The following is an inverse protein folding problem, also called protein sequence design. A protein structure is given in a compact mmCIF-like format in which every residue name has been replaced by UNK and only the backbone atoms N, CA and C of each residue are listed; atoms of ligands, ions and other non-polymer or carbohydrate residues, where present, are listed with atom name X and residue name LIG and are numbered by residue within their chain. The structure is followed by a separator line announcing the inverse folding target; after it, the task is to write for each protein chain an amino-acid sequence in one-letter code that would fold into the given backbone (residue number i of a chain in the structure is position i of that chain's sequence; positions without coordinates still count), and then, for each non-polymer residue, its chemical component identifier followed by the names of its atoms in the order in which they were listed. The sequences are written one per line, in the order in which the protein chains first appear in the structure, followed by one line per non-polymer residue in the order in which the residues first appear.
data_IF_683496881528
#
_entry.id   IF_683496881528
#
_cell.length_a   1.000
_cell.length_b   1.000
_cell.length_c   1.000
_cell.angle_alpha   90.00
_cell.angle_beta   90.00
_cell.angle_gamma   90.00
#
_symmetry.space_group_name_H-M   'P 1'
#
loop_
_entity.id
_entity.type
_entity.pdbx_description
1 polymer ?
#
# COMPACT_ATOMS: atom_id res chain seq x y z
N UNK A 1 52.27 38.37 -37.53
CA UNK A 1 51.62 37.83 -36.87
C UNK A 1 50.83 37.97 -36.00
N UNK A 2 49.31 37.18 -35.84
CA UNK A 2 48.43 37.49 -35.40
C UNK A 2 48.96 36.74 -33.80
N UNK A 3 48.96 37.72 -33.05
CA UNK A 3 49.32 36.90 -31.52
C UNK A 3 48.04 36.26 -31.03
N UNK A 4 48.18 35.20 -31.08
CA UNK A 4 46.99 34.22 -30.31
C UNK A 4 47.06 33.90 -28.85
N UNK A 5 45.83 34.73 -28.71
CA UNK A 5 45.63 34.86 -27.62
C UNK A 5 45.39 33.98 -26.70
N UNK A 6 44.93 33.31 -25.39
CA UNK A 6 45.42 31.88 -24.20
C UNK A 6 44.56 31.00 -24.98
N UNK A 7 43.22 31.08 -25.14
CA UNK A 7 42.47 30.32 -25.75
C UNK A 7 42.96 29.61 -27.26
N UNK A 8 44.04 30.43 -28.07
CA UNK A 8 44.83 30.21 -29.27
C UNK A 8 45.62 29.18 -28.91
N UNK A 9 46.04 30.20 -27.68
CA UNK A 9 47.55 28.82 -27.68
C UNK A 9 47.27 27.83 -26.82
N UNK A 10 46.06 27.46 -26.31
CA UNK A 10 46.04 26.03 -25.88
C UNK A 10 45.40 25.25 -27.04
N UNK A 11 44.86 25.84 -27.45
CA UNK A 11 44.06 25.12 -28.90
C UNK A 11 45.02 25.03 -29.87
N UNK A 12 46.48 25.67 -29.40
CA UNK A 12 47.24 24.90 -30.58
C UNK A 12 48.42 24.00 -30.06
N UNK A 13 48.70 24.16 -28.68
CA UNK A 13 49.57 22.98 -27.86
C UNK A 13 48.58 21.58 -28.11
N UNK A 14 47.11 21.81 -28.07
CA UNK A 14 46.61 20.03 -28.37
C UNK A 14 46.29 19.50 -29.67
N UNK A 15 46.11 20.75 -31.03
CA UNK A 15 45.21 20.63 -31.95
C UNK A 15 46.74 19.55 -32.69
N UNK A 16 48.03 19.25 -32.54
CA UNK A 16 48.81 18.49 -33.06
C UNK A 16 49.28 17.04 -32.25
N UNK A 17 48.86 17.26 -31.03
CA UNK A 17 49.05 16.61 -29.75
C UNK A 17 48.59 15.05 -30.02
N UNK A 18 49.22 13.85 -30.21
CA UNK A 18 48.95 12.48 -29.69
C UNK A 18 48.03 12.46 -28.46
N UNK A 19 48.47 13.17 -27.26
CA UNK A 19 47.38 12.81 -26.38
C UNK A 19 46.28 13.58 -26.51
N UNK A 20 45.79 14.26 -27.36
CA UNK A 20 44.58 15.15 -27.96
C UNK A 20 43.67 13.72 -28.24
N UNK A 21 43.88 12.57 -29.11
CA UNK A 21 43.48 11.56 -29.36
C UNK A 21 42.94 10.49 -28.16
N UNK A 22 44.21 10.06 -27.31
CA UNK A 22 44.29 9.58 -25.99
C UNK A 22 42.83 10.27 -25.19
N UNK A 23 42.60 11.58 -25.04
CA UNK A 23 41.85 12.21 -24.30
C UNK A 23 40.63 11.77 -24.90
N UNK A 24 40.55 12.01 -26.00
CA UNK A 24 38.76 12.07 -26.62
C UNK A 24 38.63 10.49 -26.61
N UNK A 25 39.47 9.70 -26.70
CA UNK A 25 38.60 7.68 -26.27
C UNK A 25 38.60 7.94 -24.90
N UNK A 26 39.11 8.27 -24.30
CA UNK A 26 39.27 8.65 -22.67
C UNK A 26 37.68 9.09 -22.09
N UNK A 27 37.25 10.50 -22.82
CA UNK A 27 36.07 10.76 -22.49
C UNK A 27 35.15 10.01 -23.16
N UNK A 28 35.17 9.66 -24.72
CA UNK A 28 34.16 8.79 -25.02
C UNK A 28 33.69 7.71 -23.99
N UNK A 29 34.70 6.89 -23.50
CA UNK A 29 34.83 5.74 -22.87
C UNK A 29 34.08 6.26 -21.34
N UNK A 30 34.37 7.28 -20.96
CA UNK A 30 33.94 7.86 -19.48
C UNK A 30 32.52 7.94 -19.83
N UNK A 31 32.23 8.46 -20.85
CA UNK A 31 30.63 9.18 -21.15
C UNK A 31 29.95 8.29 -21.36
N UNK A 32 30.71 7.02 -22.34
CA UNK A 32 29.66 5.80 -22.14
C UNK A 32 29.38 5.10 -21.00
N UNK A 33 30.61 4.96 -20.06
CA UNK A 33 30.30 4.37 -18.78
C UNK A 33 29.03 5.34 -17.84
N UNK A 34 29.36 6.60 -18.05
CA UNK A 34 28.50 7.47 -17.16
C UNK A 34 26.93 7.16 -17.53
N UNK A 35 26.65 7.27 -19.10
CA UNK A 35 25.21 6.76 -19.54
C UNK A 35 25.11 5.56 -19.07
N UNK A 36 25.73 4.24 -18.85
CA UNK A 36 25.34 2.89 -18.41
C UNK A 36 25.09 3.21 -16.77
N UNK A 37 25.45 4.28 -15.86
CA UNK A 37 25.55 4.27 -14.13
C UNK A 37 24.38 5.04 -14.38
N UNK A 38 24.34 6.17 -14.92
CA UNK A 38 22.91 7.13 -14.42
C UNK A 38 21.92 6.69 -14.47
N UNK A 39 20.81 6.63 -13.35
CA UNK A 39 19.57 6.25 -13.44
C UNK A 39 19.14 6.74 -14.49
N UNK A 40 17.64 6.20 -14.79
CA UNK A 40 17.00 6.64 -15.86
C UNK A 40 15.65 6.58 -15.17
N UNK A 41 14.95 7.90 -14.98
CA UNK A 41 13.50 8.47 -14.25
C UNK A 41 12.69 9.16 -15.14
N UNK A 42 11.67 9.06 -14.76
CA UNK A 42 10.44 9.59 -15.88
C UNK A 42 10.60 11.40 -15.29
N UNK A 43 10.65 11.60 -13.99
CA UNK A 43 10.56 12.72 -13.06
C UNK A 43 11.76 13.16 -12.67
N UNK A 44 12.27 14.18 -12.65
CA UNK A 44 13.37 14.51 -11.94
C UNK A 44 12.16 14.50 -9.92
N UNK A 45 13.81 13.82 -9.25
CA UNK A 45 13.27 13.96 -7.98
C UNK A 45 13.63 15.10 -6.96
N UNK A 46 12.27 15.97 -7.25
CA UNK A 46 12.30 17.08 -6.77
C UNK A 46 11.38 16.60 -5.06
N UNK A 47 12.19 16.46 -3.98
CA UNK A 47 11.95 16.49 -2.34
C UNK A 47 10.92 17.88 -2.49
N UNK A 48 9.35 17.15 -2.02
CA UNK A 48 8.16 18.26 -1.64
C UNK A 48 7.84 16.84 -0.43
N UNK A 49 8.24 17.19 0.58
CA UNK A 49 7.63 16.60 1.51
C UNK A 49 6.08 16.62 1.59
N UNK A 50 5.09 15.82 1.55
CA UNK A 50 3.85 16.20 1.69
C UNK A 50 3.03 14.86 2.86
N UNK A 51 2.38 15.37 4.01
CA UNK A 51 2.47 13.71 4.72
C UNK A 51 0.17 14.00 4.66
N UNK A 52 -0.04 12.84 4.53
CA UNK A 52 -1.60 12.95 5.04
C UNK A 52 -1.74 12.41 6.52
N UNK A 53 -2.56 13.52 6.82
CA UNK A 53 -3.11 13.33 8.49
C UNK A 53 -4.27 12.83 8.19
N UNK A 54 -4.79 11.84 9.08
CA UNK A 54 -6.04 11.10 9.06
C UNK A 54 -6.40 10.95 10.44
N UNK A 55 -7.90 11.53 10.59
CA UNK A 55 -8.67 11.28 11.74
C UNK A 55 -9.68 10.92 11.59
N UNK A 56 -10.44 9.80 12.53
CA UNK A 56 -11.67 9.21 11.86
C UNK A 56 -12.34 9.98 13.44
N UNK A 57 -13.87 10.56 13.28
CA UNK A 57 -14.92 10.58 14.50
C UNK A 57 -15.67 10.19 13.93
N UNK A 58 -16.22 9.09 14.77
CA UNK A 58 -17.86 8.50 14.18
C UNK A 58 -18.76 8.84 14.56
N UNK A 59 -19.93 8.90 14.18
CA UNK A 59 -21.13 9.30 14.27
C UNK A 59 -21.12 11.00 13.70
N UNK A 60 -20.26 11.67 13.99
CA UNK A 60 -20.22 12.79 13.36
C UNK A 60 -20.23 13.61 11.98
N UNK A 61 -21.28 15.18 11.95
CA UNK A 61 -21.16 15.29 10.39
C UNK A 61 -20.44 16.42 10.07
N UNK A 62 -20.13 16.20 8.85
CA UNK A 62 -19.10 16.69 7.98
C UNK A 62 -18.92 18.11 8.59
N UNK A 63 -19.79 19.66 9.19
CA UNK A 63 -19.68 20.35 9.81
C UNK A 63 -18.95 20.19 11.39
N UNK A 64 -19.71 19.22 12.17
CA UNK A 64 -18.68 19.26 13.33
C UNK A 64 -17.43 18.82 13.20
N UNK A 65 -17.48 17.86 12.13
CA UNK A 65 -15.45 17.69 11.79
C UNK A 65 -14.97 18.65 11.31
N UNK A 66 -15.61 19.09 10.93
CA UNK A 66 -14.65 20.68 10.67
C UNK A 66 -13.84 21.21 11.85
N UNK A 67 -15.24 21.69 12.66
CA UNK A 67 -15.41 23.09 13.21
C UNK A 67 -14.82 22.04 14.79
N UNK A 68 -14.63 21.02 14.91
CA UNK A 68 -14.28 20.20 16.25
C UNK A 68 -12.84 19.48 16.13
N UNK A 69 -12.43 19.25 14.86
CA UNK A 69 -11.22 18.41 14.46
C UNK A 69 -10.57 19.33 13.19
N UNK A 70 -10.86 19.47 12.50
CA UNK A 70 -10.06 20.13 10.97
C UNK A 70 -9.51 21.58 11.66
N UNK A 71 -10.42 22.40 11.88
CA UNK A 71 -9.90 23.80 12.35
C UNK A 71 -8.93 23.86 13.12
N UNK A 72 -9.11 23.36 14.34
CA UNK A 72 -7.93 23.08 15.61
C UNK A 72 -7.02 22.42 15.14
N UNK A 73 -6.96 21.36 14.02
CA UNK A 73 -5.55 20.56 13.67
C UNK A 73 -4.73 21.41 12.61
N UNK A 74 -5.76 22.33 12.14
CA UNK A 74 -4.93 22.95 10.97
C UNK A 74 -4.09 23.96 11.48
N UNK A 75 -4.37 24.67 12.92
CA UNK A 75 -4.18 25.85 13.36
C UNK A 75 -2.48 25.10 13.91
N UNK A 76 -2.69 23.76 14.46
CA UNK A 76 -1.53 23.74 14.88
C UNK A 76 -0.53 22.85 13.91
N UNK A 77 -0.79 22.21 12.98
CA UNK A 77 0.03 22.42 11.75
C UNK A 77 0.37 23.14 10.92
N UNK A 78 0.00 24.35 10.70
CA UNK A 78 0.29 25.67 10.42
C UNK A 78 1.84 26.39 11.33
N UNK A 79 1.84 26.25 12.35
CA UNK A 79 2.83 26.17 13.36
C UNK A 79 3.59 26.00 12.88
N UNK A 80 3.92 24.64 12.70
CA UNK A 80 5.18 23.83 12.10
C UNK A 80 6.47 24.75 11.29
N UNK A 81 7.70 24.59 11.41
CA UNK A 81 8.11 25.37 11.03
C UNK A 81 8.65 24.61 9.56
N UNK A 82 8.65 25.05 8.14
CA UNK A 82 8.72 24.94 7.06
C UNK A 82 7.47 24.39 6.33
N UNK A 83 6.34 24.00 7.00
CA UNK A 83 5.20 23.97 6.29
C UNK A 83 4.97 25.32 5.12
N UNK A 84 4.49 24.94 4.00
CA UNK A 84 4.24 26.08 2.89
C UNK A 84 2.65 25.94 2.57
N UNK A 85 1.49 24.37 3.38
CA UNK A 85 0.65 24.54 2.58
C UNK A 85 -0.18 23.76 3.23
N UNK A 86 -1.57 23.54 4.19
CA UNK A 86 -2.51 22.87 4.95
C UNK A 86 -3.42 22.94 4.05
N UNK A 87 -3.93 21.54 4.07
CA UNK A 87 -5.14 21.33 3.09
C UNK A 87 -5.88 20.52 3.75
N UNK A 88 -7.24 20.36 3.92
CA UNK A 88 -8.21 19.75 4.74
C UNK A 88 -9.43 19.58 4.28
N UNK A 89 -10.38 18.33 4.15
CA UNK A 89 -10.72 17.84 3.39
C UNK A 89 -11.95 17.13 5.04
N UNK A 90 -13.00 17.75 5.01
CA UNK A 90 -13.82 16.98 6.45
C UNK A 90 -15.15 16.50 5.46
N UNK A 91 -15.46 15.22 5.58
CA UNK A 91 -15.94 14.66 5.38
C UNK A 91 -17.00 14.31 6.65
N UNK A 92 -18.33 13.04 6.33
CA UNK A 92 -18.99 12.55 7.71
C UNK A 92 -18.28 11.67 7.85
N UNK A 93 -18.08 11.72 9.55
CA UNK A 93 -17.11 10.78 10.44
C UNK A 93 -15.47 10.93 10.15
N UNK A 94 -15.03 11.73 8.93
CA UNK A 94 -13.88 11.54 9.06
C UNK A 94 -12.83 12.84 8.38
N UNK A 95 -11.67 13.36 8.38
CA UNK A 95 -11.01 14.06 8.17
C UNK A 95 -9.41 13.85 7.49
N UNK A 96 -9.44 14.20 6.36
CA UNK A 96 -8.08 13.85 5.65
C UNK A 96 -7.38 15.43 5.51
N UNK A 97 -6.19 15.79 6.69
CA UNK A 97 -5.11 16.70 5.90
C UNK A 97 -4.26 16.53 5.57
N UNK A 98 -3.82 17.62 4.47
CA UNK A 98 -2.48 17.23 3.45
C UNK A 98 -1.61 18.13 4.09
N UNK A 99 -0.52 17.89 4.73
CA UNK A 99 0.15 19.34 4.84
C UNK A 99 1.59 18.71 4.03
N UNK A 100 1.65 20.25 3.09
CA UNK A 100 2.84 20.26 2.12
C UNK A 100 4.01 21.28 3.09
N UNK A 101 5.40 20.51 2.46
CA UNK A 101 6.33 21.74 3.25
C UNK A 101 6.74 21.75 2.11
N UNK A 102 7.75 22.90 2.18
CA UNK A 102 8.94 23.48 1.31
C UNK A 102 9.29 22.64 0.60
N UNK A 103 9.71 22.72 -0.54
CA UNK A 103 10.86 22.50 -1.23
C UNK A 103 12.30 22.73 -0.77
N UNK A 104 12.81 21.04 -0.85
CA UNK A 104 13.95 20.99 0.09
C UNK A 104 14.26 20.64 1.36
N UNK A 105 12.92 20.96 2.03
CA UNK A 105 12.57 20.12 3.52
C UNK A 105 12.95 18.49 3.51
N UNK A 106 13.77 18.20 4.46
CA UNK A 106 13.86 17.05 4.93
C UNK A 106 12.49 15.88 4.99
N UNK A 107 12.27 14.89 4.04
CA UNK A 107 11.21 14.33 4.48
C UNK A 107 10.96 13.61 6.00
N UNK A 108 11.98 13.07 6.77
CA UNK A 108 11.68 12.48 7.57
C UNK A 108 11.80 13.46 8.65
N UNK A 109 12.90 14.36 8.73
CA UNK A 109 12.40 15.48 9.77
C UNK A 109 11.17 16.10 9.36
N UNK A 110 10.37 16.32 8.54
CA UNK A 110 8.98 17.05 8.46
C UNK A 110 7.88 15.94 9.40
N UNK A 111 7.96 14.71 9.02
CA UNK A 111 7.36 13.68 9.50
C UNK A 111 7.62 13.61 10.98
N UNK A 112 8.67 14.10 11.93
CA UNK A 112 9.11 13.97 12.59
C UNK A 112 8.53 15.45 13.29
N UNK A 113 8.32 16.32 12.78
CA UNK A 113 8.33 17.28 12.91
C UNK A 113 6.22 17.40 13.63
N UNK A 114 5.63 16.60 12.47
CA UNK A 114 4.50 16.76 12.38
C UNK A 114 3.89 15.62 13.88
N UNK A 115 4.74 14.92 13.90
CA UNK A 115 4.18 13.65 15.32
C UNK A 115 4.62 14.30 16.80
N UNK A 116 5.66 15.07 16.36
CA UNK A 116 5.90 16.07 17.98
C UNK A 116 4.89 16.97 18.08
N UNK A 117 4.65 17.82 16.84
CA UNK A 117 3.58 18.51 16.63
C UNK A 117 1.98 18.19 17.91
N UNK A 118 1.63 17.29 17.18
CA UNK A 118 0.92 16.33 17.44
C UNK A 118 0.41 15.76 18.59
N UNK A 119 1.78 15.09 18.99
CA UNK A 119 2.06 14.19 20.11
C UNK A 119 1.65 15.12 21.21
N UNK A 120 2.46 16.56 21.19
CA UNK A 120 2.40 17.61 22.60
C UNK A 120 1.08 18.08 22.14
N UNK A 121 0.23 17.79 21.70
CA UNK A 121 -0.97 18.48 21.92
C UNK A 121 -2.36 17.16 21.99
N UNK A 122 -1.56 15.99 22.25
CA UNK A 122 -2.98 15.02 22.61
C UNK A 122 -3.92 15.36 23.57
N UNK A 123 -3.80 16.13 24.45
CA UNK A 123 -4.35 16.58 25.52
C UNK A 123 -5.67 17.19 24.86
N UNK A 124 -5.46 17.78 23.78
CA UNK A 124 -6.00 18.79 23.00
C UNK A 124 -7.32 17.97 21.98
N UNK A 125 -7.19 16.31 22.03
CA UNK A 125 -8.04 16.05 21.08
C UNK A 125 -9.16 15.54 21.77
N UNK A 126 -10.53 15.85 21.33
CA UNK A 126 -11.85 15.80 21.50
C UNK A 126 -12.51 14.07 22.29
N UNK A 127 -13.20 14.16 22.89
CA UNK A 127 -13.18 12.59 23.11
C UNK A 127 -14.50 12.44 21.88
N UNK A 128 -14.00 10.84 21.68
CA UNK A 128 -14.69 9.96 20.10
C UNK A 128 -13.90 10.47 18.93
N UNK A 129 -13.12 11.28 18.96
CA UNK A 129 -12.02 11.20 17.98
C UNK A 129 -11.10 10.49 18.16
N UNK A 130 -10.77 9.40 17.24
CA UNK A 130 -9.35 8.97 16.68
C UNK A 130 -7.90 9.71 17.01
N UNK A 131 -7.52 8.78 17.18
CA UNK A 131 -5.91 9.41 17.32
C UNK A 131 -5.22 9.94 16.00
N UNK A 132 -4.65 10.87 15.47
CA UNK A 132 -4.19 11.19 13.90
C UNK A 132 -3.37 9.66 13.41
N UNK A 133 -3.53 9.75 12.73
CA UNK A 133 -3.17 8.35 11.61
C UNK A 133 -1.72 9.84 10.25
N UNK A 134 -0.70 9.67 10.63
CA UNK A 134 0.29 10.33 9.79
C UNK A 134 0.68 9.16 8.47
N UNK A 135 0.35 9.50 7.15
CA UNK A 135 1.78 9.20 6.40
C UNK A 135 2.08 9.83 5.66
N UNK A 136 3.44 9.62 5.34
CA UNK A 136 4.17 10.41 4.26
C UNK A 136 3.71 9.89 3.06
N UNK A 137 3.94 10.82 2.08
CA UNK A 137 3.78 10.83 0.18
C UNK A 137 5.08 10.89 -0.33
N UNK A 138 5.52 10.08 -0.87
CA UNK A 138 6.67 10.29 -1.68
C UNK A 138 6.46 10.23 -3.92
N UNK A 139 6.70 10.97 -4.17
CA UNK A 139 6.83 10.98 -5.56
C UNK A 139 7.00 9.03 -6.24
N UNK A 140 8.14 8.75 -5.28
CA UNK A 140 8.04 7.22 -5.87
C UNK A 140 6.87 6.26 -5.10
N UNK A 141 5.88 6.94 -4.70
CA UNK A 141 4.76 6.02 -4.73
C UNK A 141 3.87 5.76 -5.96
N UNK A 142 4.41 6.78 -6.90
CA UNK A 142 3.17 7.03 -8.02
C UNK A 142 4.03 5.29 -8.63
N UNK A 143 2.85 4.91 -9.18
CA UNK A 143 2.81 3.29 -9.57
C UNK A 143 4.22 3.35 -11.69
N UNK A 144 4.74 2.46 -11.89
CA UNK A 144 6.09 2.90 -12.74
C UNK A 144 5.21 2.03 -13.85
N UNK A 145 4.50 0.64 -13.58
CA UNK A 145 4.02 -0.63 -14.03
C UNK A 145 2.51 -0.74 -13.65
N UNK A 146 1.80 -1.00 -14.35
CA UNK A 146 0.61 -1.54 -14.26
C UNK A 146 -0.17 -2.93 -15.16
N UNK A 147 0.10 -4.11 -14.24
CA UNK A 147 -0.30 -5.07 -14.48
C UNK A 147 -2.03 -5.51 -14.87
N UNK A 148 -2.74 -5.71 -15.41
CA UNK A 148 -4.15 -5.56 -15.43
C UNK A 148 -4.05 -7.25 -16.15
N UNK A 149 -5.26 -8.02 -14.72
CA UNK A 149 -5.04 -9.29 -15.17
C UNK A 149 -6.95 -9.32 -15.34
N UNK A 150 -7.39 -10.01 -16.80
CA UNK A 150 -8.47 -10.46 -16.93
C UNK A 150 -8.67 -11.41 -17.76
N UNK A 151 -10.20 -11.95 -17.87
CA UNK A 151 -10.52 -13.11 -18.29
C UNK A 151 -11.81 -13.00 -19.70
N UNK A 152 -11.36 -13.18 -20.77
CA UNK A 152 -12.29 -12.58 -22.09
C UNK A 152 -13.61 -13.67 -22.10
N UNK A 153 -13.03 -15.10 -21.24
CA UNK A 153 -14.37 -16.56 -21.33
C UNK A 153 -15.08 -15.69 -20.01
N UNK A 154 -15.18 -15.16 -19.02
CA UNK A 154 -15.34 -14.99 -17.77
C UNK A 154 -15.47 -16.31 -17.04
N UNK A 155 -14.26 -17.26 -16.91
CA UNK A 155 -14.29 -18.64 -16.18
C UNK A 155 -14.14 -18.11 -14.43
N UNK A 156 -13.30 -16.92 -14.77
CA UNK A 156 -12.45 -16.55 -13.37
C UNK A 156 -13.52 -14.97 -13.12
N UNK A 157 -14.04 -15.18 -11.77
CA UNK A 157 -14.51 -14.18 -10.92
C UNK A 157 -13.51 -13.20 -10.32
N UNK A 158 -14.05 -11.87 -10.22
CA UNK A 158 -13.02 -11.24 -9.81
C UNK A 158 -12.33 -11.58 -8.24
N UNK A 159 -13.57 -12.58 -7.59
CA UNK A 159 -12.48 -13.02 -6.64
C UNK A 159 -11.56 -13.63 -6.79
N UNK A 160 -11.68 -14.34 -7.88
CA UNK A 160 -10.15 -15.94 -7.92
C UNK A 160 -9.19 -15.09 -8.66
N UNK A 161 -9.66 -13.85 -9.82
CA UNK A 161 -8.69 -13.25 -9.95
C UNK A 161 -7.98 -11.97 -9.61
N UNK A 162 -8.52 -11.79 -8.08
CA UNK A 162 -7.74 -10.86 -7.20
C UNK A 162 -6.94 -12.02 -6.26
N UNK A 163 -6.83 -13.33 -6.22
CA UNK A 163 -6.15 -13.95 -5.30
C UNK A 163 -4.90 -14.47 -6.06
N UNK A 164 -5.23 -14.77 -7.38
CA UNK A 164 -4.33 -14.85 -8.64
C UNK A 164 -3.39 -13.51 -8.69
N UNK A 165 -3.82 -12.44 -8.68
CA UNK A 165 -3.40 -11.31 -8.49
C UNK A 165 -2.31 -10.75 -7.16
N UNK A 166 -2.88 -11.52 -6.03
CA UNK A 166 -2.01 -11.14 -4.96
C UNK A 166 -1.52 -12.31 -5.12
N UNK A 167 -0.82 -13.68 -5.04
CA UNK A 167 -0.28 -14.29 -5.63
C UNK A 167 1.20 -13.91 -6.60
N UNK A 168 0.77 -13.26 -7.51
CA UNK A 168 1.69 -12.51 -8.46
C UNK A 168 2.18 -11.47 -7.89
N UNK A 169 1.69 -10.65 -6.84
CA UNK A 169 2.05 -9.32 -6.15
C UNK A 169 2.89 -10.11 -5.14
N UNK A 170 3.07 -10.92 -4.45
CA UNK A 170 3.85 -11.37 -3.46
C UNK A 170 4.99 -12.13 -4.55
N UNK A 171 5.05 -12.41 -5.35
CA UNK A 171 6.12 -13.06 -6.34
C UNK A 171 6.86 -12.12 -6.57
N UNK A 172 6.35 -10.79 -7.25
CA UNK A 172 7.09 -9.57 -7.75
C UNK A 172 7.24 -8.67 -6.93
N UNK A 173 7.19 -8.73 -5.23
CA UNK A 173 7.80 -7.90 -4.08
C UNK A 173 8.88 -8.55 -3.68
N UNK A 174 9.16 -9.69 -4.10
CA UNK A 174 10.62 -10.01 -3.98
C UNK A 174 11.58 -9.77 -4.49
N UNK A 175 11.57 -8.63 -5.80
CA UNK A 175 12.66 -7.56 -5.72
C UNK A 175 12.79 -6.36 -5.39
N UNK A 176 14.43 -6.32 -4.95
CA UNK A 176 14.75 -5.56 -3.64
C UNK A 176 14.28 -3.95 -4.30
N UNK A 177 14.25 -4.10 -5.26
CA UNK A 177 13.69 -2.48 -6.03
C UNK A 177 12.49 -2.24 -5.89
N UNK A 178 11.71 -2.89 -5.42
CA UNK A 178 10.24 -2.77 -5.54
C UNK A 178 9.42 -1.92 -4.19
N UNK A 179 8.96 -0.99 -4.39
CA UNK A 179 8.91 -0.63 -3.17
C UNK A 179 7.36 -0.69 -2.30
N UNK A 180 6.40 -0.58 -3.39
CA UNK A 180 5.16 -0.77 -3.05
C UNK A 180 4.34 -1.49 -4.44
N UNK A 181 3.64 -2.45 -3.76
CA UNK A 181 2.46 -3.19 -4.82
C UNK A 181 1.16 -3.02 -4.07
N UNK A 182 -0.03 -2.86 -4.84
CA UNK A 182 -0.99 -2.37 -4.80
C UNK A 182 -1.61 -3.15 -5.87
N UNK A 183 -2.70 -4.29 -5.00
CA UNK A 183 -3.73 -5.14 -5.83
C UNK A 183 -4.95 -4.41 -5.96
N UNK A 184 -5.69 -3.94 -6.75
CA UNK A 184 -6.96 -2.86 -7.08
C UNK A 184 -7.70 -3.86 -7.72
N UNK A 185 -9.38 -3.41 -7.17
CA UNK A 185 -10.34 -4.53 -7.95
C UNK A 185 -10.26 -6.05 -7.55
N UNK A 186 -11.47 -6.28 -7.60
CA UNK A 186 -11.85 -7.81 -7.50
C UNK A 186 -12.42 -8.10 -6.10
N UNK A 187 -12.53 -9.09 -5.26
CA UNK A 187 -13.02 -8.94 -3.85
C UNK A 187 -11.93 -9.80 -3.14
N UNK A 188 -11.98 -9.44 -1.62
CA UNK A 188 -11.14 -9.93 -0.90
C UNK A 188 -11.93 -11.13 -0.28
N UNK A 189 -11.04 -12.32 -0.21
CA UNK A 189 -11.26 -13.03 1.03
C UNK A 189 -11.86 -12.57 2.54
N UNK A 190 -13.04 -12.91 2.64
CA UNK A 190 -13.27 -12.53 4.22
C UNK A 190 -14.18 -13.71 4.84
N UNK A 191 -13.72 -13.69 6.12
CA UNK A 191 -15.03 -14.95 6.98
C UNK A 191 -15.88 -14.25 7.41
N UNK A 192 -17.16 -14.03 6.68
CA UNK A 192 -18.12 -13.08 7.46
C UNK A 192 -19.38 -14.16 8.05
N UNK A 193 -19.50 -13.55 9.43
CA UNK A 193 -20.29 -14.16 10.32
C UNK A 193 -21.38 -13.71 10.15
N UNK A 194 -22.62 -13.79 10.05
CA UNK A 194 -23.80 -13.73 10.08
C UNK A 194 -24.85 -14.29 11.14
N UNK A 195 -24.84 -13.14 12.20
CA UNK A 195 -26.10 -13.71 13.40
C UNK A 195 -27.06 -13.91 13.17
N UNK A 196 -28.22 -14.86 13.87
CA UNK A 196 -29.53 -14.73 14.26
C UNK A 196 -29.78 -14.22 15.19
N UNK A 197 -30.82 -13.29 14.58
CA UNK A 197 -30.87 -12.12 15.51
C UNK A 197 -31.76 -13.08 16.99
N UNK A 198 -32.51 -14.01 16.36
CA UNK A 198 -33.42 -14.86 17.41
C UNK A 198 -32.90 -15.67 17.91
N UNK A 199 -31.34 -16.57 17.88
CA UNK A 199 -31.10 -17.30 18.28
C UNK A 199 -30.19 -16.66 19.59
N UNK A 200 -30.06 -15.33 18.79
CA UNK A 200 -28.79 -14.21 20.08
C UNK A 200 -30.08 -14.06 21.25
N UNK A 201 -30.88 -13.93 20.89
CA UNK A 201 -32.16 -13.43 21.91
C UNK A 201 -32.31 -14.40 23.04
N UNK A 202 -32.89 -15.83 22.17
CA UNK A 202 -32.86 -16.65 22.51
C UNK A 202 -31.85 -17.71 23.93
N UNK A 203 -30.41 -17.36 23.97
CA UNK A 203 -28.95 -17.27 24.54
C UNK A 203 -29.02 -16.30 25.38
N UNK A 204 -29.82 -15.26 25.46
CA UNK A 204 -29.42 -14.01 25.57
C UNK A 204 -27.74 -13.07 25.63
N UNK A 205 -27.29 -13.04 24.30
CA UNK A 205 -26.20 -12.86 23.90
C UNK A 205 -26.43 -11.35 23.20
N UNK A 206 -25.63 -10.71 23.66
CA UNK A 206 -25.77 -9.31 22.69
C UNK A 206 -24.41 -9.18 21.52
N UNK A 207 -24.92 -8.34 20.70
CA UNK A 207 -23.64 -8.24 19.47
C UNK A 207 -22.77 -8.01 19.70
N UNK A 208 -22.28 -7.06 21.15
CA UNK A 208 -21.29 -6.51 21.26
C UNK A 208 -20.72 -7.48 22.04
N UNK A 209 -21.27 -8.54 22.63
CA UNK A 209 -20.36 -10.07 23.10
C UNK A 209 -19.95 -11.10 22.39
N UNK A 210 -20.88 -10.82 21.29
CA UNK A 210 -20.45 -11.85 20.13
C UNK A 210 -19.13 -10.91 19.51
N UNK A 211 -19.47 -9.99 19.40
CA UNK A 211 -17.98 -9.04 19.02
C UNK A 211 -16.64 -9.31 19.76
N UNK A 212 -16.83 -9.37 20.56
CA UNK A 212 -15.85 -8.80 21.56
C UNK A 212 -15.35 -10.66 21.99
N UNK A 213 -16.34 -11.45 21.68
CA UNK A 213 -15.75 -13.07 21.95
C UNK A 213 -14.86 -13.33 20.85
N UNK A 214 -15.39 -13.13 19.61
CA UNK A 214 -14.84 -13.35 18.08
C UNK A 214 -13.22 -12.93 18.04
N UNK A 215 -12.95 -11.53 19.01
CA UNK A 215 -12.12 -10.78 19.10
C UNK A 215 -10.72 -11.57 20.24
N UNK A 216 -11.28 -11.85 21.66
CA UNK A 216 -10.92 -12.48 22.39
C UNK A 216 -10.01 -13.75 21.78
N UNK A 217 -11.24 -14.36 21.25
CA UNK A 217 -10.88 -15.50 20.75
C UNK A 217 -9.51 -15.67 19.34
N UNK A 218 -9.09 -14.87 18.30
CA UNK A 218 -8.52 -14.18 17.47
C UNK A 218 -6.93 -13.90 18.28
N UNK A 219 -6.13 -14.58 19.28
CA UNK A 219 -5.01 -13.79 19.58
C UNK A 219 -4.40 -15.02 19.98
N UNK A 220 -3.09 -14.97 19.82
CA UNK A 220 -1.84 -15.89 19.98
C UNK A 220 -0.78 -15.23 21.14
N UNK A 221 -0.88 -15.73 21.87
CA UNK A 221 -0.76 -15.27 23.59
C UNK A 221 0.75 -16.35 23.93
N UNK A 222 2.17 -16.01 23.66
CA UNK A 222 3.35 -16.51 24.44
C UNK A 222 3.25 -16.56 26.51
N UNK A 223 2.89 -17.72 26.86
CA UNK A 223 2.43 -17.71 27.90
C UNK A 223 4.14 -17.87 29.30
N UNK A 224 5.21 -18.16 28.19
CA UNK A 224 6.17 -18.48 29.18
C UNK A 224 6.89 -19.58 28.20
N UNK A 225 7.81 -19.94 29.13
CA UNK A 225 8.77 -20.75 28.56
C UNK A 225 9.23 -21.89 29.70
N UNK A 226 9.37 -22.95 29.55
CA UNK A 226 9.72 -24.33 29.87
C UNK A 226 11.05 -24.72 29.64
N UNK A 227 12.15 -25.10 30.63
CA UNK A 227 13.09 -25.22 30.33
C UNK A 227 13.04 -26.87 30.92
N UNK A 228 13.64 -27.77 30.01
CA UNK A 228 13.75 -28.77 30.19
C UNK A 228 14.80 -29.53 29.55
N UNK A 229 15.49 -30.16 29.91
CA UNK A 229 16.68 -31.42 29.43
C UNK A 229 17.84 -30.21 28.59
N UNK A 230 17.99 -28.99 28.77
CA UNK A 230 18.93 -28.19 28.23
C UNK A 230 17.63 -27.68 26.58
N UNK A 231 16.36 -27.91 26.34
CA UNK A 231 15.87 -27.37 25.40
C UNK A 231 14.59 -26.07 26.51
N UNK A 232 14.16 -25.15 25.53
CA UNK A 232 13.71 -24.13 25.59
C UNK A 232 12.81 -24.78 25.13
N UNK A 233 11.50 -25.06 25.57
CA UNK A 233 10.00 -24.91 25.52
C UNK A 233 9.21 -23.33 25.23
N UNK A 234 8.80 -23.13 24.07
CA UNK A 234 7.72 -21.52 24.03
C UNK A 234 6.16 -22.06 24.64
N UNK A 235 6.07 -21.86 25.56
CA UNK A 235 3.78 -22.19 25.73
C UNK A 235 3.56 -21.02 25.26
N UNK A 236 2.85 -21.58 24.34
CA UNK A 236 1.68 -20.68 23.41
C UNK A 236 0.42 -20.90 24.09
N UNK A 237 -0.49 -19.60 23.75
CA UNK A 237 -1.94 -20.24 23.96
C UNK A 237 -2.55 -19.30 23.00
N UNK A 238 -4.02 -19.99 22.79
CA UNK A 238 -4.78 -19.55 21.45
C UNK A 238 -4.12 -19.73 19.98
N UNK A 239 -4.99 -19.65 19.25
CA UNK A 239 -4.49 -19.53 17.59
C UNK A 239 -5.23 -18.09 17.34
N UNK A 240 -4.44 -18.22 16.05
CA UNK A 240 -5.54 -16.88 14.95
C UNK A 240 -6.33 -17.68 14.45
N UNK A 241 -7.66 -16.87 14.00
CA UNK A 241 -8.16 -17.74 13.38
C UNK A 241 -8.31 -17.65 11.67
N UNK A 242 -7.59 -18.65 10.98
CA UNK A 242 -7.14 -18.37 10.17
C UNK A 242 -8.37 -19.75 8.69
N UNK A 243 -9.31 -20.51 9.62
CA UNK A 243 -10.33 -21.67 8.43
C UNK A 243 -11.39 -21.38 9.40
N UNK A 244 -12.31 -21.43 8.46
CA UNK A 244 -14.06 -21.53 9.00
C UNK A 244 -14.45 -22.07 9.93
N UNK A 245 -14.06 -23.37 10.65
CA UNK A 245 -13.72 -24.45 11.70
C UNK A 245 -12.83 -23.21 12.93
N UNK A 246 -12.31 -22.89 13.15
CA UNK A 246 -11.36 -22.30 14.14
C UNK A 246 -13.00 -21.39 14.48
N UNK A 247 -13.72 -20.38 13.69
CA UNK A 247 -14.52 -19.27 14.15
C UNK A 247 -16.10 -20.61 14.42
N UNK A 248 -15.99 -21.66 13.40
CA UNK A 248 -17.36 -22.32 14.08
C UNK A 248 -17.37 -22.94 15.88
N UNK A 249 -15.73 -23.46 16.14
CA UNK A 249 -15.76 -24.02 17.61
C UNK A 249 -15.28 -23.15 18.47
N UNK A 250 -15.69 -21.14 18.00
CA UNK A 250 -15.51 -20.62 19.37
C UNK A 250 -16.91 -20.74 20.58
N UNK A 251 -16.38 -20.47 21.70
CA UNK A 251 -17.65 -20.17 22.71
C UNK A 251 -17.92 -18.64 22.72
N UNK A 252 -18.91 -18.66 22.16
CA UNK A 252 -19.69 -17.05 22.86
C UNK A 252 -20.43 -17.21 24.19
N UNK A 253 -20.68 -17.90 24.46
CA UNK A 253 -21.04 -17.99 25.91
C UNK A 253 -21.83 -19.45 26.59
N UNK A 254 -22.39 -19.30 27.43
CA UNK A 254 -22.52 -20.96 28.44
C UNK A 254 -24.34 -20.58 28.62
N UNK A 255 -25.28 -21.27 28.52
CA UNK A 255 -26.34 -21.55 28.58
C UNK A 255 -26.75 -22.67 29.28
N UNK A 256 -27.81 -23.12 30.45
CA UNK A 256 -27.85 -23.93 31.41
C UNK A 256 -26.68 -25.07 31.25
N UNK A 257 -25.29 -24.39 32.03
CA UNK A 257 -24.31 -25.48 32.28
C UNK A 257 -23.61 -25.92 30.98
N UNK A 258 -24.16 -25.54 29.63
CA UNK A 258 -23.42 -25.67 28.28
C UNK A 258 -22.80 -24.26 27.45
N UNK A 259 -21.84 -25.13 27.09
CA UNK A 259 -21.52 -23.64 26.07
C UNK A 259 -22.29 -23.60 24.83
N UNK A 260 -22.10 -22.89 24.71
CA UNK A 260 -22.68 -22.04 23.19
C UNK A 260 -21.64 -21.85 22.23
N UNK A 261 -21.80 -22.42 20.97
CA UNK A 261 -20.98 -22.29 20.00
C UNK A 261 -21.06 -21.52 19.02
N UNK A 262 -20.55 -20.58 18.42
CA UNK A 262 -20.87 -19.10 17.50
C UNK A 262 -21.48 -20.00 15.98
N UNK A 263 -21.24 -21.55 15.31
CA UNK A 263 -22.11 -22.29 14.58
C UNK A 263 -23.70 -22.90 15.18
N UNK A 264 -23.87 -22.02 16.07
CA UNK A 264 -25.41 -22.18 16.65
C UNK A 264 -26.43 -21.45 16.58
N UNK A 265 -25.51 -20.18 16.74
CA UNK A 265 -26.04 -18.74 16.71
C UNK A 265 -25.68 -17.86 15.39
N UNK A 266 -25.35 -17.96 14.72
CA UNK A 266 -24.51 -17.58 13.31
C UNK A 266 -24.70 -18.35 12.52
N UNK A 267 -24.40 -17.93 11.45
CA UNK A 267 -23.73 -18.72 9.55
C UNK A 267 -22.74 -18.37 9.37
N UNK A 268 -21.62 -19.17 9.16
CA UNK A 268 -20.33 -18.80 8.97
C UNK A 268 -19.73 -18.92 7.75
N UNK A 269 -19.25 -17.61 6.55
CA UNK A 269 -19.26 -18.02 5.01
C UNK A 269 -17.92 -17.59 5.10
N UNK A 270 -17.06 -18.62 4.46
CA UNK A 270 -15.73 -18.08 3.64
C UNK A 270 -15.71 -18.07 2.48
N UNK A 271 -15.59 -17.02 2.05
CA UNK A 271 -15.75 -16.58 0.35
C UNK A 271 -15.83 -14.91 0.15
N UNK A 272 -16.37 -14.27 -0.85
CA UNK A 272 -16.07 -13.08 -1.45
C UNK A 272 -16.39 -12.13 -0.33
N UNK A 273 -15.76 -10.93 0.13
CA UNK A 273 -16.49 -9.74 0.53
C UNK A 273 -17.07 -8.93 -0.61
N UNK A 274 -17.71 -7.81 0.07
CA UNK A 274 -18.73 -7.27 -0.71
C UNK A 274 -17.64 -6.80 -1.41
N UNK A 275 -18.00 -5.69 -2.59
CA UNK A 275 -16.99 -5.34 -3.65
C UNK A 275 -16.76 -3.72 -3.14
N UNK A 276 -15.68 -3.41 -3.03
CA UNK A 276 -15.21 -2.00 -2.35
C UNK A 276 -14.42 -1.30 -3.66
N UNK A 277 -14.37 -1.68 -4.52
CA UNK A 277 -13.43 -1.57 -5.68
C UNK A 277 -13.61 -2.34 -7.16
N UNK A 278 -14.11 -1.40 -8.07
CA UNK A 278 -14.26 -2.22 -9.63
C UNK A 278 -13.24 -2.08 -10.43
N UNK A 279 -12.87 -2.38 -10.97
CA UNK A 279 -11.67 -2.39 -12.23
C UNK A 279 -12.46 -3.50 -13.51
N UNK A 280 -12.70 -2.45 -14.67
CA UNK A 280 -13.18 -3.37 -15.79
C UNK A 280 -11.93 -3.41 -16.82
N UNK A 281 -11.94 -4.03 -17.62
CA UNK A 281 -10.96 -4.34 -18.94
C UNK A 281 -12.00 -4.40 -20.06
N UNK A 282 -12.03 -3.06 -20.67
CA UNK A 282 -12.50 -2.92 -22.09
C UNK A 282 -11.89 -3.51 -23.42
N UNK A 283 -11.94 -3.57 -24.58
CA UNK A 283 -10.87 -3.61 -25.71
C UNK A 283 -11.59 -3.28 -26.93
N UNK A 284 -11.09 -1.85 -27.10
CA UNK A 284 -12.09 -1.40 -28.63
C UNK A 284 -11.81 -2.48 -29.39
N UNK A 285 -12.57 -2.09 -30.77
CA UNK A 285 -12.43 -3.15 -31.45
C UNK A 285 -11.14 -2.43 -32.85
N UNK A 286 -10.27 -1.58 -32.87
CA UNK A 286 -9.24 -1.34 -33.40
C UNK A 286 -8.31 -1.32 -32.45
N UNK A 287 -8.20 -2.34 -31.57
CA UNK A 287 -7.17 -2.05 -31.01
C UNK A 287 -6.21 -3.39 -31.45
N UNK A 288 -4.57 -3.79 -31.49
CA UNK A 288 -3.93 -4.45 -31.75
C UNK A 288 -3.69 -5.98 -31.00
N UNK A 289 -4.79 -5.85 -29.32
CA UNK A 289 -4.43 -6.41 -28.99
C UNK A 289 -6.40 -7.31 -29.32
N UNK A 290 -6.67 -6.65 -30.23
CA UNK A 290 -8.47 -7.01 -30.24
C UNK A 290 -8.59 -8.51 -30.87
N UNK A 291 -8.95 -9.64 -30.72
CA UNK A 291 -9.32 -10.40 -31.29
C UNK A 291 -10.77 -10.95 -32.06
N UNK A 292 -10.39 -11.61 -33.02
CA UNK A 292 -11.95 -11.87 -34.02
C UNK A 292 -12.72 -13.15 -32.83
N UNK A 293 -13.76 -13.10 -32.31
CA UNK A 293 -14.10 -14.21 -32.06
C UNK A 293 -14.80 -13.54 -30.34
N UNK A 294 -13.46 -12.45 -29.61
CA UNK A 294 -14.02 -11.70 -28.35
C UNK A 294 -14.96 -10.93 -28.00
N UNK A 295 -16.23 -11.16 -27.19
CA UNK A 295 -16.61 -9.78 -27.32
C UNK A 295 -16.10 -8.70 -26.43
N UNK A 296 -16.66 -7.64 -27.39
CA UNK A 296 -15.88 -5.95 -26.53
C UNK A 296 -15.54 -5.76 -25.28
N UNK A 297 -16.90 -6.52 -24.14
CA UNK A 297 -16.13 -6.12 -23.00
C UNK A 297 -17.59 -5.35 -22.60
N UNK A 298 -17.78 -4.97 -21.20
CA UNK A 298 -16.61 -4.89 -20.32
C UNK A 298 -16.59 -6.36 -19.33
N UNK A 299 -15.04 -6.70 -19.56
CA UNK A 299 -14.69 -7.58 -17.94
C UNK A 299 -14.32 -7.28 -17.00
N UNK A 300 -14.37 -8.13 -16.43
CA UNK A 300 -13.95 -8.07 -14.65
C UNK A 300 -12.84 -8.05 -14.36
N UNK A 301 -11.95 -7.62 -14.14
CA UNK A 301 -10.37 -7.55 -14.04
C UNK A 301 -9.71 -6.99 -12.43
N UNK A 302 -9.07 -7.37 -12.38
CA UNK A 302 -7.86 -6.75 -11.28
C UNK A 302 -6.31 -6.45 -12.06
N UNK A 303 -6.01 -5.27 -11.15
CA UNK A 303 -4.71 -4.10 -11.31
C UNK A 303 -3.84 -4.37 -10.50
N UNK A 304 -3.12 -4.78 -10.86
CA UNK A 304 -1.76 -5.10 -10.09
C UNK A 304 -0.38 -3.56 -10.49
N UNK A 305 -0.79 -3.08 -9.45
CA UNK A 305 0.18 -1.49 -9.07
C UNK A 305 1.35 -1.82 -8.85
N UNK A 306 2.69 -1.55 -9.60
CA UNK A 306 3.72 -1.56 -9.31
C UNK A 306 5.10 -0.35 -8.91
N UNK A 307 5.21 0.14 -7.16
CA UNK A 307 5.72 1.07 -7.30
C UNK A 307 7.31 1.21 -7.26
N UNK A 308 8.38 1.92 -7.62
CA UNK A 308 10.11 2.10 -7.65
C UNK A 308 10.53 2.10 -5.98
N UNK A 309 11.63 1.93 -5.53
CA UNK A 309 12.29 2.57 -4.60
C UNK A 309 12.97 4.02 -5.41
N UNK A 310 12.94 4.81 -4.20
CA UNK A 310 13.88 5.71 -4.58
C UNK A 310 15.65 5.50 -5.33
N UNK A 311 15.94 6.35 -6.53
CA UNK A 311 16.95 6.26 -6.76
C UNK A 311 16.82 4.89 -7.99
N UNK A 312 15.92 3.91 -8.11
CA UNK A 312 15.76 2.90 -9.20
C UNK A 312 15.42 3.12 -10.18
N UNK A 313 16.09 2.37 -11.29
CA UNK A 313 15.58 2.71 -12.69
C UNK A 313 14.00 2.04 -13.13
N UNK A 314 13.30 2.32 -13.36
CA UNK A 314 12.16 2.02 -13.26
C UNK A 314 11.70 1.18 -14.58
N UNK A 315 12.63 1.36 -16.20
CA UNK A 315 12.63 0.27 -17.04
C UNK A 315 13.28 -0.85 -16.72
N UNK A 316 14.43 -0.83 -15.90
CA UNK A 316 14.91 -2.49 -15.53
C UNK A 316 14.19 -3.23 -14.82
N UNK A 317 13.05 -2.27 -13.43
CA UNK A 317 12.07 -3.14 -12.94
C UNK A 317 10.82 -3.46 -13.36
N UNK A 318 10.64 -2.60 -14.73
CA UNK A 318 9.02 -3.25 -15.27
C UNK A 318 9.89 -4.74 -16.16
N UNK A 319 10.94 -4.17 -17.39
CA UNK A 319 11.31 -5.64 -17.79
C UNK A 319 11.31 -6.61 -16.73
N UNK A 320 12.41 -6.53 -15.67
CA UNK A 320 12.26 -7.78 -14.90
C UNK A 320 10.67 -8.42 -14.32
N UNK A 321 10.05 -7.13 -14.18
CA UNK A 321 8.57 -7.94 -13.52
C UNK A 321 7.61 -8.46 -14.54
N UNK A 322 7.88 -7.99 -16.18
CA UNK A 322 7.05 -8.20 -16.84
C UNK A 322 7.63 -9.60 -17.24
N UNK A 323 9.30 -10.19 -17.50
CA UNK A 323 9.95 -11.24 -17.70
C UNK A 323 9.49 -12.60 -16.24
N UNK A 324 9.43 -12.16 -14.75
CA UNK A 324 8.97 -12.99 -14.22
C UNK A 324 7.22 -13.19 -14.14
N UNK A 325 6.34 -12.03 -14.36
CA UNK A 325 5.27 -12.57 -14.90
C UNK A 325 5.12 -13.46 -15.84
N UNK A 326 5.85 -13.32 -16.96
CA UNK A 326 5.84 -14.02 -18.09
C UNK A 326 6.33 -15.95 -17.75
N UNK A 327 7.33 -15.67 -16.56
CA UNK A 327 7.88 -17.56 -16.30
C UNK A 327 6.61 -17.54 -15.34
N UNK A 328 5.56 -17.17 -14.82
CA UNK A 328 4.50 -17.47 -13.71
C UNK A 328 3.42 -17.93 -14.89
N UNK A 329 3.69 -18.11 -15.84
CA UNK A 329 2.32 -18.74 -17.08
C UNK A 329 2.21 -20.13 -17.22
N UNK A 330 1.57 -20.97 -16.82
CA UNK A 330 1.26 -22.39 -16.37
C UNK A 330 1.48 -22.71 -15.63
N UNK A 331 1.94 -21.85 -14.16
CA UNK A 331 1.94 -22.34 -12.79
C UNK A 331 0.90 -21.94 -11.89
N UNK A 332 0.95 -20.12 -11.65
CA UNK A 332 0.55 -19.55 -10.74
C UNK A 332 -0.99 -18.51 -12.11
N UNK A 333 -0.60 -18.41 -13.29
CA UNK A 333 -1.06 -17.64 -14.35
C UNK A 333 -1.70 -18.78 -15.14
N UNK A 334 -3.15 -19.04 -15.09
CA UNK A 334 -3.27 -19.91 -16.33
C UNK A 334 -3.17 -20.08 -17.82
#
# INVERSE_FOLDING_TARGET
MKVLGLAGKIAKAFIDSKLTAILVIAFLLLGGFAITLTPREEEPQIIVPMMDVMVSYPGASAAEVENVVTKPMEQLLWEIPGVEYVYSIAKPQSNLTIVRFKVGEDSEDSLVKIYNKLMSNYDKIPNGVSQPLVKARSIDDVPILALTLWNGENNYSGYELRRIATEVAEQLKKDNFVAEINVIGGQKRQMRVEPDLTKLKAFNISLDHLANSINQNNVLLENGKIQQNNQELKVKTGQFLSEKKDLENIIVGVYNNKPIYLKQIAKIIDGPAEYSQYVFNDIAKGSTNFQEGFNAGPYEAVTISVAKQQGANATDIATRALAKVEALRGDILP
#
